data_IF_298164137813
#
_entry.id   IF_298164137813
#
_cell.length_a   1.000
_cell.length_b   1.000
_cell.length_c   1.000
_cell.angle_alpha   90.00
_cell.angle_beta   90.00
_cell.angle_gamma   90.00
#
_symmetry.space_group_name_H-M   'P 1'
#
loop_
_entity.id
_entity.type
_entity.pdbx_description
1 polymer ?
#
# COMPACT_ATOMS: atom_id res chain seq x y z
N UNK A 1 4.53 14.05 -25.76
CA UNK A 1 5.33 13.71 -24.42
C UNK A 1 4.19 12.61 -23.77
N UNK A 2 4.52 11.89 -23.43
CA UNK A 2 3.79 10.91 -23.26
C UNK A 2 2.53 10.88 -22.28
N UNK A 3 1.36 10.16 -22.23
CA UNK A 3 0.07 10.25 -21.81
C UNK A 3 0.36 10.21 -20.29
N UNK A 4 0.14 10.39 -19.11
CA UNK A 4 0.47 10.07 -17.90
C UNK A 4 -0.83 9.33 -18.49
N UNK A 5 -0.57 7.84 -17.96
CA UNK A 5 -1.76 6.87 -17.69
C UNK A 5 -2.30 7.37 -16.26
N UNK A 6 -4.07 7.42 -16.09
CA UNK A 6 -4.37 7.40 -15.35
C UNK A 6 -4.46 6.41 -14.44
N UNK A 7 -3.25 5.73 -13.77
CA UNK A 7 -2.98 4.61 -12.92
C UNK A 7 -4.25 5.11 -11.72
N UNK A 8 -5.55 4.15 -12.15
CA UNK A 8 -6.45 4.17 -11.04
C UNK A 8 -5.25 4.18 -9.80
N UNK A 9 -5.22 4.97 -8.73
CA UNK A 9 -4.83 4.80 -7.79
C UNK A 9 -4.74 3.93 -7.04
N UNK A 10 -4.51 2.67 -6.57
CA UNK A 10 -4.75 1.48 -6.08
C UNK A 10 -4.78 1.83 -4.55
N UNK A 11 -5.56 1.88 -4.04
CA UNK A 11 -5.48 2.06 -2.02
C UNK A 11 -4.97 0.64 -1.94
N UNK A 12 -4.71 0.63 -0.28
CA UNK A 12 -4.02 -0.57 0.15
C UNK A 12 -4.29 -0.20 1.55
N UNK A 13 -4.42 -1.47 2.10
CA UNK A 13 -5.09 -1.32 3.50
C UNK A 13 -4.55 -2.78 4.10
N UNK A 14 -4.74 -2.69 5.62
CA UNK A 14 -4.03 -3.95 6.32
C UNK A 14 -4.88 -5.23 6.09
N UNK A 15 -4.70 -6.12 6.06
CA UNK A 15 -5.35 -7.45 5.94
C UNK A 15 -6.24 -7.29 7.18
N UNK A 16 -5.47 -7.12 8.36
CA UNK A 16 -5.65 -7.09 9.66
C UNK A 16 -5.62 -5.93 10.47
N UNK A 17 -6.91 -4.53 10.53
CA UNK A 17 -7.18 -3.65 11.12
C UNK A 17 -6.19 -3.89 12.49
N UNK A 18 -6.04 -4.95 13.15
CA UNK A 18 -5.56 -5.24 14.66
C UNK A 18 -3.84 -5.06 14.64
N UNK A 19 -3.89 -4.79 13.48
CA UNK A 19 -1.97 -4.89 12.70
C UNK A 19 -1.63 -3.61 12.62
N UNK A 20 -0.25 -3.07 12.54
CA UNK A 20 -0.13 -2.00 11.99
C UNK A 20 1.37 -2.15 11.34
N UNK A 21 1.58 -1.52 10.65
CA UNK A 21 2.85 -1.56 9.24
C UNK A 21 3.22 0.52 9.05
N UNK A 22 4.76 0.27 9.64
CA UNK A 22 5.14 1.44 9.56
C UNK A 22 6.78 1.19 8.97
N UNK A 23 6.71 1.89 7.97
CA UNK A 23 8.45 1.77 7.51
C UNK A 23 8.36 2.91 6.55
N UNK A 24 9.41 4.18 6.95
CA UNK A 24 10.30 5.14 6.79
C UNK A 24 8.83 6.40 6.58
N UNK A 25 8.19 6.20 5.39
CA UNK A 25 7.25 7.43 5.24
C UNK A 25 5.75 7.01 4.87
N UNK A 26 5.58 5.81 4.98
CA UNK A 26 4.93 4.54 4.73
C UNK A 26 4.19 3.97 5.73
N UNK A 27 2.84 4.30 6.37
CA UNK A 27 2.55 3.99 7.55
C UNK A 27 0.84 3.77 7.73
N UNK A 28 0.43 2.61 7.75
CA UNK A 28 -0.68 1.90 7.79
C UNK A 28 -1.01 1.19 9.37
N UNK A 29 -2.07 1.61 9.95
CA UNK A 29 -2.61 1.16 10.93
C UNK A 29 -4.42 1.33 11.30
N UNK A 30 -4.69 -0.19 11.65
CA UNK A 30 -6.30 0.07 11.89
C UNK A 30 -6.75 -0.34 10.56
N UNK A 31 -7.85 0.60 9.89
CA UNK A 31 -8.35 0.21 8.67
C UNK A 31 -8.03 1.51 7.97
N UNK A 32 -6.92 2.32 8.04
CA UNK A 32 -6.62 2.90 7.06
C UNK A 32 -6.05 2.87 5.41
N UNK A 33 -6.86 3.14 4.48
CA UNK A 33 -6.23 2.99 3.53
C UNK A 33 -5.21 4.13 2.59
N UNK A 34 -4.20 3.79 2.18
CA UNK A 34 -3.43 4.58 1.33
C UNK A 34 -2.43 4.05 0.33
N UNK A 35 -2.71 4.62 -1.19
CA UNK A 35 -1.99 4.53 -2.01
C UNK A 35 -0.39 3.99 -1.71
N UNK A 36 0.28 3.38 -2.28
CA UNK A 36 1.48 3.39 -2.68
C UNK A 36 2.33 4.26 -2.74
N UNK A 37 3.62 4.26 -2.31
CA UNK A 37 4.31 5.41 -2.79
C UNK A 37 5.05 5.41 -4.16
N UNK A 38 5.09 6.34 -4.73
CA UNK A 38 5.74 5.45 -6.06
C UNK A 38 6.89 4.81 -6.65
N UNK A 39 7.66 4.64 -5.37
CA UNK A 39 8.40 4.25 -5.19
C UNK A 39 8.42 3.31 -3.81
N UNK A 40 7.55 1.85 -3.61
CA UNK A 40 7.53 1.32 -2.84
C UNK A 40 8.86 0.14 -2.54
N UNK A 41 8.99 0.60 -1.03
CA UNK A 41 10.36 -0.54 -0.38
C UNK A 41 9.99 -1.55 -1.25
N UNK A 42 11.06 -2.59 -0.80
CA UNK A 42 10.76 -4.04 -1.28
C UNK A 42 10.47 -4.68 -0.26
N UNK A 43 10.67 -4.11 1.04
CA UNK A 43 9.71 -5.06 2.58
C UNK A 43 8.00 -4.75 2.42
N UNK A 44 7.73 -3.47 1.68
CA UNK A 44 6.22 -2.96 1.46
C UNK A 44 5.72 -4.05 0.81
N UNK A 45 6.58 -4.19 -1.01
CA UNK A 45 5.47 -5.30 -1.78
C UNK A 45 6.00 -6.41 -1.25
N UNK A 46 7.19 -7.07 -0.92
CA UNK A 46 6.81 -8.24 0.17
C UNK A 46 6.11 -8.65 1.14
N UNK A 47 5.37 -7.68 1.89
CA UNK A 47 3.87 -7.70 2.13
C UNK A 47 3.21 -7.61 1.91
N UNK A 48 2.72 -6.73 1.02
CA UNK A 48 1.55 -7.09 -0.38
C UNK A 48 1.41 -8.52 -0.85
N UNK A 49 2.61 -9.04 -1.24
CA UNK A 49 2.82 -10.07 -1.90
C UNK A 49 2.47 -11.34 -1.07
N UNK A 50 2.97 -11.34 0.91
CA UNK A 50 2.49 -12.38 1.78
C UNK A 50 1.45 -12.29 2.22
N UNK A 51 0.09 -10.99 1.57
CA UNK A 51 -1.18 -10.61 2.19
C UNK A 51 -1.45 -10.38 3.19
N UNK A 52 -0.24 -9.74 3.85
CA UNK A 52 -0.22 -8.78 5.36
C UNK A 52 -1.22 -7.76 4.72
N UNK A 53 -0.85 -6.71 3.50
CA UNK A 53 -1.55 -5.50 2.97
C UNK A 53 -2.21 -5.79 2.22
N UNK A 54 -3.02 -5.62 1.58
CA UNK A 54 -4.16 -5.74 0.35
C UNK A 54 -4.97 -4.85 -0.50
N UNK A 55 -4.76 -4.93 -1.60
CA UNK A 55 -5.60 -3.85 -2.50
C UNK A 55 -6.94 -3.69 -1.47
N UNK A 56 -7.12 -2.25 -1.92
CA UNK A 56 -8.65 -1.72 -1.80
C UNK A 56 -9.21 -2.02 -3.53
N UNK A 57 -10.10 -2.81 -3.87
CA UNK A 57 -11.08 -3.02 -4.89
C UNK A 57 -12.05 -1.98 -4.63
#
# INVERSE_FOLDING_TARGET
MAAAKKEEKKLYRLKNPKTQYAEGSFTLAGEQEKELPENPSRQLLDRIEAGFIVEVK
#
